data_IF_526989540072
#
_entry.id   IF_526989540072
#
_cell.length_a   1.000
_cell.length_b   1.000
_cell.length_c   1.000
_cell.angle_alpha   90.00
_cell.angle_beta   90.00
_cell.angle_gamma   90.00
#
_symmetry.space_group_name_H-M   'P 1'
#
loop_
_entity.id
_entity.type
_entity.pdbx_description
1 polymer ?
#
# COMPACT_ATOMS: atom_id res chain seq x y z
N UNK A 1 53.57 11.06 -13.90
CA UNK A 1 53.06 9.80 -13.85
C UNK A 1 52.05 10.02 -14.11
N UNK A 2 51.72 9.68 -15.90
CA UNK A 2 49.96 9.75 -16.49
C UNK A 2 49.56 8.80 -16.01
N UNK A 3 48.20 8.85 -14.99
CA UNK A 3 47.64 7.52 -14.54
C UNK A 3 47.02 7.19 -15.94
N UNK A 4 46.98 5.94 -16.33
CA UNK A 4 46.38 4.70 -17.05
C UNK A 4 45.25 5.13 -17.39
N UNK A 5 44.57 5.41 -18.18
CA UNK A 5 43.24 5.72 -18.56
C UNK A 5 42.32 4.81 -18.18
N UNK A 6 42.72 3.39 -18.55
CA UNK A 6 42.07 2.10 -18.02
C UNK A 6 41.46 2.37 -16.39
N UNK A 7 42.73 2.80 -15.35
CA UNK A 7 42.56 2.82 -14.21
C UNK A 7 41.78 4.20 -13.49
N UNK A 8 41.61 5.04 -14.40
CA UNK A 8 40.93 6.34 -14.62
C UNK A 8 39.51 5.94 -14.96
N UNK A 9 39.04 4.97 -15.50
CA UNK A 9 37.54 4.50 -15.95
C UNK A 9 37.22 3.45 -14.46
N UNK A 10 38.05 2.93 -14.47
CA UNK A 10 38.09 2.10 -13.15
C UNK A 10 37.60 2.60 -11.64
N UNK A 11 38.41 3.78 -11.79
CA UNK A 11 38.32 4.48 -10.22
C UNK A 11 36.75 4.98 -10.69
N UNK A 12 36.43 5.94 -12.11
CA UNK A 12 35.60 6.55 -12.04
C UNK A 12 33.92 5.64 -12.07
N UNK A 13 34.31 4.37 -12.37
CA UNK A 13 33.25 3.35 -12.14
C UNK A 13 32.93 3.25 -10.46
N UNK A 14 33.87 3.23 -10.31
CA UNK A 14 33.72 2.46 -8.37
C UNK A 14 33.27 3.66 -7.94
N UNK A 15 33.33 4.96 -8.21
CA UNK A 15 32.87 6.09 -7.97
C UNK A 15 31.00 6.34 -7.67
N UNK A 16 30.69 5.92 -9.34
CA UNK A 16 29.68 5.92 -9.63
C UNK A 16 28.99 4.85 -8.65
N UNK A 17 28.94 3.55 -8.46
CA UNK A 17 29.03 2.31 -8.03
C UNK A 17 28.47 2.58 -6.30
N UNK A 18 29.26 3.18 -5.85
CA UNK A 18 29.81 3.92 -4.41
C UNK A 18 28.20 4.71 -4.22
N UNK A 19 28.14 5.71 -4.93
CA UNK A 19 27.42 6.65 -5.05
C UNK A 19 25.82 6.27 -5.29
N UNK A 20 25.66 5.39 -5.61
CA UNK A 20 24.61 4.62 -6.63
C UNK A 20 23.97 3.68 -4.96
N UNK A 21 24.97 2.84 -4.77
CA UNK A 21 24.86 2.29 -3.01
C UNK A 21 24.18 3.13 -2.22
N UNK A 22 24.95 4.31 -1.95
CA UNK A 22 24.38 5.33 -0.88
C UNK A 22 23.42 6.03 -1.11
N UNK A 23 22.84 5.76 -2.23
CA UNK A 23 21.53 7.05 -2.61
C UNK A 23 20.60 5.89 -2.48
N UNK A 24 20.97 4.87 -2.45
CA UNK A 24 19.76 3.63 -2.56
C UNK A 24 19.52 3.54 -1.08
N UNK A 25 20.23 3.26 -0.23
CA UNK A 25 20.44 2.91 2.05
C UNK A 25 19.45 4.33 1.97
N UNK A 26 19.74 5.47 1.12
CA UNK A 26 19.47 6.99 1.94
C UNK A 26 17.54 6.52 1.72
N UNK A 27 17.41 6.44 0.69
CA UNK A 27 16.01 5.71 -0.22
C UNK A 27 15.49 5.20 0.84
N UNK A 28 16.26 3.66 1.15
CA UNK A 28 15.52 2.70 1.77
C UNK A 28 15.65 3.15 3.22
N UNK A 29 16.10 4.07 4.25
CA UNK A 29 15.85 4.40 5.11
C UNK A 29 14.62 5.32 4.86
N UNK A 30 14.73 6.65 4.19
CA UNK A 30 13.54 7.25 3.89
C UNK A 30 12.00 6.75 4.01
N UNK A 31 11.79 5.67 3.00
CA UNK A 31 10.78 5.24 3.11
C UNK A 31 10.30 3.93 3.88
N UNK A 32 11.52 2.99 4.36
CA UNK A 32 11.11 2.57 5.59
C UNK A 32 10.89 3.60 6.88
N UNK A 33 11.18 4.74 6.92
CA UNK A 33 10.53 5.43 8.45
C UNK A 33 9.52 5.71 8.05
N UNK A 34 8.87 6.05 6.57
CA UNK A 34 7.75 6.54 5.94
C UNK A 34 6.67 5.13 6.70
N UNK A 35 7.00 4.18 6.31
CA UNK A 35 5.94 2.66 6.50
C UNK A 35 5.68 2.52 8.14
N UNK A 36 6.77 2.70 8.80
CA UNK A 36 6.52 2.41 10.55
C UNK A 36 5.92 3.53 11.26
N UNK A 37 5.97 5.14 10.57
CA UNK A 37 5.20 6.65 11.17
C UNK A 37 3.84 5.72 10.81
N UNK A 38 3.36 5.58 9.28
CA UNK A 38 2.14 5.30 9.14
C UNK A 38 1.53 3.61 9.88
N UNK A 39 2.45 2.88 10.05
CA UNK A 39 1.72 1.57 10.49
C UNK A 39 1.38 2.21 11.88
N UNK A 40 2.13 2.89 12.70
CA UNK A 40 2.12 3.39 14.34
C UNK A 40 0.80 4.04 14.14
N UNK A 41 0.75 4.98 13.28
CA UNK A 41 -0.42 5.59 13.79
C UNK A 41 -1.59 4.91 13.33
N UNK A 42 -1.85 3.79 12.23
CA UNK A 42 -2.54 2.80 11.99
C UNK A 42 -3.20 1.65 13.50
N UNK A 43 -1.91 1.53 13.68
CA UNK A 43 -1.97 0.75 15.50
C UNK A 43 -3.16 1.59 16.48
N UNK A 44 -2.09 2.47 16.53
CA UNK A 44 -2.84 3.35 17.63
C UNK A 44 -4.66 3.80 17.43
N UNK A 45 -5.08 4.21 16.12
CA UNK A 45 -6.23 3.94 15.74
C UNK A 45 -7.03 3.04 15.85
N UNK A 46 -6.59 1.60 15.76
CA UNK A 46 -6.96 0.67 15.83
C UNK A 46 -7.05 -0.13 17.48
N UNK A 47 -6.45 0.64 18.85
CA UNK A 47 -6.34 0.36 19.75
C UNK A 47 -7.32 1.02 20.43
N UNK A 48 -7.28 2.45 20.13
CA UNK A 48 -8.21 3.87 20.46
C UNK A 48 -9.39 2.79 20.32
N UNK A 49 -9.68 2.62 18.77
CA UNK A 49 -10.87 2.52 18.46
C UNK A 49 -11.50 0.58 19.31
N UNK A 50 -11.05 0.00 19.29
CA UNK A 50 -11.38 -0.98 20.37
C UNK A 50 -11.75 -0.73 21.34
N UNK A 51 -11.12 0.18 22.46
CA UNK A 51 -10.87 0.66 23.74
C UNK A 51 -12.91 1.38 23.70
N UNK A 52 -13.20 1.82 22.44
CA UNK A 52 -14.22 2.70 22.28
C UNK A 52 -15.31 1.74 22.13
N UNK A 53 -15.03 0.76 21.44
CA UNK A 53 -16.33 0.36 20.62
C UNK A 53 -16.17 -0.94 20.69
N UNK A 54 -15.48 -2.00 21.72
CA UNK A 54 -15.23 -3.27 22.09
C UNK A 54 -14.55 -4.14 20.79
N UNK A 55 -14.31 -3.87 19.78
CA UNK A 55 -13.91 -4.28 18.34
C UNK A 55 -12.68 -3.76 17.93
N UNK A 56 -11.77 -4.08 16.94
CA UNK A 56 -10.59 -3.82 15.83
C UNK A 56 -11.75 -4.06 14.48
N UNK A 57 -10.92 -2.46 14.22
CA UNK A 57 -11.60 -2.49 12.21
C UNK A 57 -10.55 -2.84 11.65
N UNK A 58 -9.04 -3.47 12.17
CA UNK A 58 -8.00 -3.94 11.57
C UNK A 58 -7.77 -5.23 12.41
N UNK A 59 -8.15 -6.28 11.11
CA UNK A 59 -7.52 -7.79 11.33
C UNK A 59 -6.11 -7.94 11.29
N UNK A 60 -5.67 -7.26 10.48
CA UNK A 60 -4.05 -7.22 10.26
C UNK A 60 -3.68 -6.22 9.20
N UNK A 61 -2.33 -6.04 8.87
CA UNK A 61 -1.43 -5.11 8.17
C UNK A 61 -0.71 -6.15 7.90
N UNK A 62 -0.21 -4.94 6.19
CA UNK A 62 1.54 -6.20 5.63
C UNK A 62 1.72 -4.88 4.74
N UNK A 63 3.33 -4.56 5.07
CA UNK A 63 3.82 -3.44 4.30
C UNK A 63 4.98 -3.83 3.78
N UNK A 64 5.53 -2.94 2.87
CA UNK A 64 6.50 -3.67 1.78
C UNK A 64 7.14 -2.22 1.39
N UNK A 65 8.12 -2.29 1.36
CA UNK A 65 8.98 -1.29 0.06
C UNK A 65 9.64 -1.66 -1.11
N UNK A 66 8.98 -1.13 -2.05
CA UNK A 66 9.28 -1.80 -3.91
C UNK A 66 10.67 -2.33 -4.16
N UNK A 67 11.33 -3.07 -4.57
CA UNK A 67 12.30 -3.97 -4.91
C UNK A 67 13.03 -2.76 -5.83
N UNK A 68 14.24 -2.35 -6.09
CA UNK A 68 14.66 -1.60 -7.36
C UNK A 68 14.18 -1.76 -8.53
N UNK A 69 14.07 -2.94 -8.95
CA UNK A 69 14.19 -3.79 -10.21
C UNK A 69 12.60 -3.12 -10.23
N UNK A 70 11.76 -3.43 -9.62
CA UNK A 70 10.73 -3.11 -9.91
C UNK A 70 10.59 -1.36 -9.90
N UNK A 71 11.27 -0.87 -9.33
CA UNK A 71 11.45 0.84 -9.47
C UNK A 71 12.08 1.31 -10.66
N UNK A 72 12.61 0.46 -11.51
CA UNK A 72 13.15 0.63 -12.29
C UNK A 72 12.73 0.32 -13.67
N UNK A 73 11.81 -0.67 -13.55
CA UNK A 73 10.92 -1.48 -14.32
C UNK A 73 9.25 0.01 -14.47
N UNK A 74 9.12 0.27 -13.63
CA UNK A 74 8.30 1.48 -13.52
C UNK A 74 8.52 2.63 -14.14
N UNK A 75 9.83 3.17 -13.57
CA UNK A 75 10.09 4.55 -14.24
C UNK A 75 10.15 4.02 -15.88
N UNK A 76 10.82 3.01 -16.50
CA UNK A 76 10.95 2.68 -17.87
C UNK A 76 9.46 3.10 -18.54
N UNK A 77 8.58 1.75 -18.30
CA UNK A 77 7.21 2.18 -18.78
C UNK A 77 6.27 3.31 -18.43
N UNK A 78 6.88 4.50 -17.49
CA UNK A 78 6.31 5.05 -17.81
C UNK A 78 7.01 6.71 -18.41
N UNK A 79 8.44 5.85 -18.95
CA UNK A 79 8.86 6.64 -19.75
C UNK A 79 9.94 7.50 -19.19
N UNK A 80 10.18 7.50 -17.82
CA UNK A 80 11.04 8.72 -16.72
C UNK A 80 12.24 8.13 -16.57
N UNK A 81 13.64 9.16 -16.61
CA UNK A 81 14.81 8.59 -16.10
C UNK A 81 14.90 7.89 -14.96
N UNK A 82 16.26 7.04 -15.68
CA UNK A 82 16.42 5.52 -14.57
C UNK A 82 16.90 6.28 -13.61
N UNK A 83 16.63 6.65 -12.75
CA UNK A 83 17.63 7.47 -12.01
C UNK A 83 16.58 7.65 -10.24
N UNK A 84 17.56 8.08 -8.95
CA UNK A 84 17.14 8.12 -7.83
C UNK A 84 15.91 8.95 -7.76
N UNK A 85 16.88 10.35 -8.13
CA UNK A 85 16.32 11.63 -7.81
C UNK A 85 14.63 11.51 -8.61
N UNK A 86 15.02 10.78 -10.07
CA UNK A 86 13.56 10.72 -10.91
C UNK A 86 12.38 9.47 -10.22
N UNK A 87 12.91 8.62 -9.52
CA UNK A 87 11.88 7.60 -8.76
C UNK A 87 11.65 8.45 -7.69
N UNK A 88 12.06 9.33 -6.67
CA UNK A 88 11.72 10.06 -5.32
C UNK A 88 10.33 11.12 -5.85
N UNK A 89 10.83 11.75 -7.10
CA UNK A 89 10.13 12.77 -7.53
C UNK A 89 8.24 11.94 -8.33
N UNK A 90 8.39 11.11 -8.92
CA UNK A 90 7.73 10.64 -9.46
C UNK A 90 6.71 9.33 -9.30
N UNK A 91 7.75 8.45 -8.14
CA UNK A 91 6.66 7.42 -8.04
C UNK A 91 6.01 7.10 -6.33
N UNK A 92 4.53 7.74 -6.38
CA UNK A 92 3.92 7.52 -5.09
C UNK A 92 3.52 5.72 -4.69
N UNK A 93 4.07 5.15 -4.61
CA UNK A 93 3.93 3.68 -4.05
C UNK A 93 5.43 2.90 -3.90
N UNK A 94 6.77 3.68 -3.56
CA UNK A 94 8.00 2.90 -3.33
C UNK A 94 7.31 2.51 -2.10
N UNK A 95 6.98 3.26 -0.78
CA UNK A 95 6.63 2.87 0.03
C UNK A 95 4.73 2.23 -0.19
N UNK A 96 4.73 1.23 0.43
CA UNK A 96 3.03 0.63 0.67
C UNK A 96 2.95 -0.19 1.70
N UNK A 97 1.55 0.72 2.13
CA UNK A 97 0.70 -0.41 3.03
C UNK A 97 -0.46 -1.15 3.10
N UNK A 98 -0.56 -2.05 3.12
CA UNK A 98 -2.23 -2.79 3.20
C UNK A 98 -2.69 -3.21 4.61
N UNK A 99 -3.81 -2.64 4.18
CA UNK A 99 -4.78 -2.91 5.77
C UNK A 99 -5.93 -3.56 5.51
N UNK A 100 -5.84 -5.05 6.02
CA UNK A 100 -7.16 -6.08 5.79
C UNK A 100 -7.76 -5.54 7.30
N UNK A 101 -9.26 -5.30 6.48
CA UNK A 101 -10.24 -4.89 7.72
C UNK A 101 -11.55 -6.20 7.56
N UNK A 102 -12.15 -6.46 8.38
CA UNK A 102 -13.37 -7.62 8.72
C UNK A 102 -14.50 -7.09 8.11
N UNK A 103 -14.41 -6.01 7.76
CA UNK A 103 -15.88 -5.48 7.00
C UNK A 103 -15.71 -4.44 5.87
N UNK A 104 -16.41 -3.89 5.53
CA UNK A 104 -16.06 -3.04 4.44
C UNK A 104 -16.73 -1.72 4.92
N UNK A 105 -17.34 -1.59 5.82
CA UNK A 105 -17.36 -0.10 6.53
C UNK A 105 -16.66 0.31 7.51
N UNK A 106 -15.89 -0.82 8.05
CA UNK A 106 -14.15 -0.91 8.90
C UNK A 106 -13.36 -0.05 7.87
N UNK A 107 -13.15 -0.53 6.57
CA UNK A 107 -12.44 0.09 5.50
C UNK A 107 -12.70 1.75 5.53
N UNK A 108 -13.97 2.15 5.42
CA UNK A 108 -14.07 3.78 5.06
C UNK A 108 -13.70 4.10 6.17
N UNK A 109 -13.83 3.63 7.63
CA UNK A 109 -13.49 4.37 8.63
C UNK A 109 -12.23 4.18 9.01
N UNK A 110 -11.10 3.42 8.75
CA UNK A 110 -9.99 3.47 8.76
C UNK A 110 -9.63 4.46 7.70
N UNK A 111 -10.02 4.75 6.72
CA UNK A 111 -9.35 5.46 5.78
C UNK A 111 -9.49 7.14 6.45
N UNK A 112 -11.12 7.23 6.91
CA UNK A 112 -11.42 8.51 7.25
C UNK A 112 -10.47 8.90 8.70
N UNK A 113 -10.23 7.77 9.83
CA UNK A 113 -9.76 8.29 10.69
C UNK A 113 -8.02 8.39 10.50
N UNK A 114 -7.68 7.96 9.30
CA UNK A 114 -6.09 8.07 8.58
C UNK A 114 -6.16 9.59 8.55
N UNK A 115 -6.59 9.77 7.72
CA UNK A 115 -6.79 11.24 6.79
C UNK A 115 -7.25 12.01 7.36
N UNK A 116 -8.20 12.33 8.36
CA UNK A 116 -8.40 13.45 9.27
C UNK A 116 -6.85 13.40 10.21
N UNK A 117 -5.92 12.91 10.08
CA UNK A 117 -4.81 13.80 11.22
C UNK A 117 -4.41 14.42 10.67
N UNK A 118 -3.76 15.69 11.30
CA UNK A 118 -3.39 16.92 10.80
C UNK A 118 -2.21 16.64 10.23
N UNK A 119 -0.93 15.93 10.36
CA UNK A 119 0.36 15.79 9.62
C UNK A 119 -0.03 14.65 8.58
N UNK A 120 -1.01 14.08 8.20
CA UNK A 120 -1.46 13.33 6.96
C UNK A 120 -1.83 14.52 6.00
N UNK A 121 -0.75 14.26 4.58
CA UNK A 121 -1.54 14.83 3.51
C UNK A 121 -2.30 13.94 2.54
N UNK A 122 -3.58 14.00 2.22
CA UNK A 122 -3.87 13.17 1.33
C UNK A 122 -3.81 13.45 -0.08
N UNK A 123 -3.30 12.67 -1.09
CA UNK A 123 -2.65 13.51 -2.18
C UNK A 123 -4.00 12.70 -3.33
N UNK A 124 -4.24 11.56 -3.15
CA UNK A 124 -5.45 10.92 -4.47
C UNK A 124 -6.26 9.90 -3.73
N UNK A 125 -7.06 9.47 -3.98
CA UNK A 125 -7.84 8.51 -3.65
C UNK A 125 -8.25 8.03 -4.82
N UNK A 126 -8.52 6.58 -4.99
CA UNK A 126 -8.76 5.74 -6.20
C UNK A 126 -9.93 4.56 -5.03
N UNK A 127 -11.02 4.92 -5.26
CA UNK A 127 -12.55 3.61 -4.68
C UNK A 127 -12.90 2.84 -5.94
N UNK A 128 -11.60 1.74 -5.73
CA UNK A 128 -11.86 0.28 -6.58
C UNK A 128 -13.38 -0.46 -5.91
N UNK A 129 -13.70 -0.07 -4.44
CA UNK A 129 -14.43 -0.55 -3.69
C UNK A 129 -16.02 -0.42 -4.76
N UNK A 130 -16.70 1.16 -4.49
CA UNK A 130 -17.54 1.68 -5.72
C UNK A 130 -17.20 1.43 -7.39
N UNK A 131 -15.97 1.55 -7.36
CA UNK A 131 -15.98 1.52 -8.66
C UNK A 131 -14.55 0.11 -9.37
N UNK A 132 -15.07 -1.04 -9.41
CA UNK A 132 -14.17 -1.77 -9.14
C UNK A 132 -13.65 -2.14 -10.81
N UNK A 133 -12.54 -2.22 -10.72
CA UNK A 133 -11.82 -2.49 -12.16
C UNK A 133 -12.65 -3.94 -13.24
N UNK A 134 -12.26 -3.62 -14.29
CA UNK A 134 -12.84 -4.70 -15.51
C UNK A 134 -12.49 -5.91 -14.72
N UNK A 135 -11.90 -5.98 -14.22
CA UNK A 135 -10.27 -7.86 -13.52
C UNK A 135 -11.98 -8.14 -12.44
N UNK A 136 -12.78 -7.08 -11.92
CA UNK A 136 -13.69 -7.70 -10.78
C UNK A 136 -12.81 -7.11 -9.79
N UNK A 137 -11.21 -6.47 -9.58
CA UNK A 137 -10.44 -6.16 -8.59
C UNK A 137 -11.14 -4.81 -7.53
N UNK A 138 -11.41 -4.64 -6.14
CA UNK A 138 -11.83 -3.93 -5.87
C UNK A 138 -10.80 -4.02 -3.84
N UNK A 139 -11.11 -2.78 -3.89
CA UNK A 139 -10.11 -2.39 -3.08
C UNK A 139 -9.81 -0.70 -2.95
N UNK A 140 -9.91 -0.14 -1.82
CA UNK A 140 -9.66 1.57 -1.32
C UNK A 140 -8.53 2.12 -1.41
N UNK A 141 -7.16 2.42 -2.17
CA UNK A 141 -6.60 3.14 -2.46
C UNK A 141 -6.33 4.67 -2.24
N UNK A 142 -5.44 4.77 -1.38
CA UNK A 142 -4.98 6.32 -0.24
C UNK A 142 -3.52 6.85 -1.24
N UNK A 143 -3.32 7.59 -1.63
CA UNK A 143 -1.56 8.41 -1.81
C UNK A 143 -1.54 9.58 -0.52
N UNK A 144 -1.26 8.72 0.46
CA UNK A 144 -1.11 10.24 1.51
C UNK A 144 0.66 10.54 1.30
N UNK A 145 0.90 11.88 1.90
CA UNK A 145 2.25 12.11 2.22
C UNK A 145 2.18 12.24 3.96
N UNK A 146 3.43 11.89 4.22
CA UNK A 146 3.68 11.50 6.29
C UNK A 146 5.25 12.45 6.33
N UNK A 147 4.95 13.16 7.02
CA UNK A 147 6.26 13.88 7.65
C UNK A 147 7.46 12.53 8.13
N UNK A 148 8.57 12.76 7.74
CA UNK A 148 9.86 11.75 8.17
C UNK A 148 10.74 13.29 8.36
N UNK A 149 10.88 12.51 10.14
CA UNK A 149 12.37 13.41 10.68
C UNK A 149 13.25 12.60 10.25
N UNK A 150 14.39 13.28 9.46
CA UNK A 150 15.73 12.74 9.29
C UNK A 150 16.78 13.68 10.09
N UNK A 151 17.89 13.11 10.07
CA UNK A 151 19.22 13.92 10.51
C UNK A 151 19.39 15.08 9.96
N UNK A 152 18.97 14.61 8.29
CA UNK A 152 19.33 16.19 7.72
C UNK A 152 17.88 17.38 7.68
N UNK A 153 16.95 17.14 8.41
CA UNK A 153 15.62 17.79 8.31
C UNK A 153 14.37 17.05 7.69
N UNK A 154 13.43 17.49 8.15
CA UNK A 154 11.58 16.89 7.68
C UNK A 154 11.61 16.56 6.02
N UNK A 155 11.31 15.48 5.60
CA UNK A 155 11.00 15.31 4.71
C UNK A 155 9.93 14.79 4.31
N UNK A 156 8.78 14.97 3.50
CA UNK A 156 7.53 14.19 3.35
C UNK A 156 7.50 13.53 2.31
N UNK A 157 6.67 12.30 2.61
CA UNK A 157 7.46 10.95 1.93
C UNK A 157 5.75 10.38 1.59
N UNK A 158 5.45 10.23 0.43
CA UNK A 158 4.14 9.23 -0.20
C UNK A 158 3.93 8.11 0.30
N UNK A 159 3.21 7.51 1.00
CA UNK A 159 2.80 6.23 1.00
C UNK A 159 1.71 6.07 0.37
N UNK A 160 1.49 4.60 -0.48
CA UNK A 160 0.13 4.26 -0.47
C UNK A 160 -0.18 2.99 0.50
N UNK A 161 -1.56 3.69 1.30
CA UNK A 161 -2.40 3.00 1.52
C UNK A 161 -3.19 2.08 0.63
N UNK A 162 -3.26 1.08 0.73
CA UNK A 162 -4.56 -0.11 0.20
C UNK A 162 -5.57 -0.95 1.20
N UNK A 163 -6.62 -0.32 1.31
CA UNK A 163 -7.29 -0.84 2.25
C UNK A 163 -8.23 -1.44 2.14
N UNK A 164 -8.92 -2.74 2.75
CA UNK A 164 -9.32 -3.87 1.75
C UNK A 164 -10.22 -4.68 2.78
N UNK A 165 -10.91 -5.61 2.33
CA UNK A 165 -11.59 -6.85 3.34
C UNK A 165 -10.80 -7.71 3.64
N UNK A 166 -11.10 -8.92 4.50
CA UNK A 166 -10.57 -10.29 3.97
C UNK A 166 -10.57 -10.76 2.84
N UNK A 167 -12.42 -10.92 1.95
CA UNK A 167 -12.38 -11.58 1.00
C UNK A 167 -11.91 -10.98 -0.11
N UNK A 168 -11.78 -9.32 -0.40
CA UNK A 168 -10.94 -8.79 -1.25
C UNK A 168 -9.38 -9.38 -1.07
N UNK A 169 -8.66 -9.47 -0.25
CA UNK A 169 -7.17 -9.60 -0.07
C UNK A 169 -6.91 -10.94 -0.61
N UNK A 170 -7.95 -12.10 -0.10
CA UNK A 170 -7.85 -13.44 -0.63
C UNK A 170 -8.46 -13.33 -2.29
N UNK A 171 -9.24 -12.65 -2.68
CA UNK A 171 -9.56 -12.64 -4.49
C UNK A 171 -8.01 -12.01 -4.81
N UNK A 172 -7.42 -10.85 -4.28
CA UNK A 172 -6.89 -10.10 -5.32
C UNK A 172 -5.29 -10.57 -5.18
N UNK A 173 -5.05 -11.70 -3.55
CA UNK A 173 -3.55 -12.68 -3.77
C UNK A 173 -3.83 -13.86 -4.69
N UNK A 174 -4.87 -14.60 -4.97
CA UNK A 174 -5.07 -15.69 -6.06
C UNK A 174 -5.18 -15.02 -7.42
N UNK A 175 -5.82 -13.94 -8.10
CA UNK A 175 -6.09 -13.46 -8.47
C UNK A 175 -4.72 -12.97 -9.53
N UNK A 176 -3.60 -12.60 -8.40
CA UNK A 176 -2.00 -11.94 -8.89
C UNK A 176 -1.25 -12.88 -8.98
N UNK A 177 -1.49 -14.44 -8.32
CA UNK A 177 -0.38 -15.39 -8.43
C UNK A 177 -1.23 -15.92 -9.63
N UNK A 178 -2.22 -15.91 -9.97
CA UNK A 178 -2.41 -16.67 -11.48
C UNK A 178 -2.07 -16.10 -12.56
N UNK A 179 -2.33 -14.20 -12.48
CA UNK A 179 -1.79 -14.09 -13.47
C UNK A 179 0.08 -14.14 -13.91
N UNK A 180 0.55 -13.99 -12.88
CA UNK A 180 1.97 -14.37 -12.55
C UNK A 180 1.97 -15.43 -13.40
N UNK A 181 1.75 -16.38 -12.79
CA UNK A 181 1.79 -17.68 -13.56
C UNK A 181 1.91 -18.06 -15.42
N UNK A 182 0.56 -17.13 -15.29
CA UNK A 182 -0.21 -17.00 -16.74
C UNK A 182 -0.32 -15.54 -16.94
N UNK A 183 0.77 -14.80 -18.08
CA UNK A 183 0.22 -13.37 -18.09
C UNK A 183 -0.51 -13.56 -19.27
N UNK A 184 -1.49 -14.50 -20.00
CA UNK A 184 -2.03 -14.15 -21.34
C UNK A 184 -3.13 -15.78 -20.22
N UNK A 185 -4.04 -14.74 -19.62
CA UNK A 185 -5.65 -15.65 -19.32
C UNK A 185 -6.27 -15.97 -19.97
N UNK A 186 -6.82 -16.92 -20.96
CA UNK A 186 -8.09 -17.57 -21.68
C UNK A 186 -9.47 -16.38 -21.29
N UNK A 187 -10.40 -16.11 -21.71
CA UNK A 187 -11.25 -15.18 -21.87
C UNK A 187 -12.28 -15.50 -20.40
N UNK A 188 -13.12 -17.04 -21.03
CA UNK A 188 -13.35 -17.99 -20.30
C UNK A 188 -12.76 -17.98 -18.12
N UNK A 189 -11.58 -18.13 -18.22
CA UNK A 189 -10.93 -18.03 -16.82
C UNK A 189 -11.04 -16.77 -16.20
N UNK A 190 -11.32 -15.36 -17.05
CA UNK A 190 -11.26 -14.22 -16.53
C UNK A 190 -12.35 -13.74 -16.80
N UNK A 191 -13.05 -13.98 -17.05
CA UNK A 191 -14.79 -13.90 -17.16
C UNK A 191 -15.13 -14.81 -15.61
N UNK A 192 -14.50 -16.21 -15.17
CA UNK A 192 -15.07 -16.68 -14.18
C UNK A 192 -14.48 -15.78 -12.48
N UNK A 193 -13.23 -15.49 -12.92
CA UNK A 193 -12.40 -14.68 -11.78
C UNK A 193 -13.16 -13.50 -11.63
N UNK A 194 -13.89 -12.55 -12.54
CA UNK A 194 -14.70 -11.12 -12.12
C UNK A 194 -15.79 -11.83 -11.79
N UNK A 195 -16.64 -12.92 -11.74
CA UNK A 195 -17.63 -13.56 -11.60
C UNK A 195 -17.57 -13.78 -10.18
N UNK A 196 -16.79 -14.90 -9.42
CA UNK A 196 -16.11 -14.82 -8.35
C UNK A 196 -15.66 -13.83 -7.21
N UNK A 197 -15.34 -12.49 -7.69
CA UNK A 197 -15.00 -11.15 -7.40
C UNK A 197 -16.35 -10.66 -6.94
N UNK A 198 -17.24 -11.23 -7.67
CA UNK A 198 -18.83 -10.25 -7.18
C UNK A 198 -19.40 -11.04 -6.21
N UNK A 199 -19.49 -12.23 -6.34
CA UNK A 199 -19.88 -13.32 -5.36
C UNK A 199 -19.43 -12.68 -3.97
N UNK A 200 -17.95 -12.78 -4.48
CA UNK A 200 -17.70 -12.07 -2.73
C UNK A 200 -17.81 -11.06 -2.64
N UNK A 201 -18.00 -9.77 -3.27
CA UNK A 201 -18.38 -9.07 -2.57
C UNK A 201 -20.19 -8.66 -2.18
N UNK A 202 -21.04 -9.39 -2.88
CA UNK A 202 -22.21 -9.71 -2.33
C UNK A 202 -22.12 -10.31 -0.61
N UNK A 203 -21.16 -11.60 -0.66
CA UNK A 203 -21.27 -11.95 0.79
C UNK A 203 -20.09 -10.82 1.31
N UNK A 204 -19.67 -10.15 1.67
CA UNK A 204 -18.88 -9.26 1.83
C UNK A 204 -19.89 -8.22 2.35
N UNK A 205 -21.14 -7.80 1.65
CA UNK A 205 -22.05 -6.88 1.84
C UNK A 205 -23.01 -7.80 2.84
N UNK A 206 -22.82 -8.82 2.85
CA UNK A 206 -24.15 -9.82 3.70
C UNK A 206 -24.06 -9.85 5.06
N UNK A 207 -22.01 -10.20 5.12
CA UNK A 207 -21.90 -10.50 6.29
C UNK A 207 -21.45 -9.07 6.70
N UNK A 208 -21.34 -7.75 6.31
CA UNK A 208 -21.85 -6.42 7.06
C UNK A 208 -23.22 -6.38 7.24
N UNK A 209 -24.37 -6.18 6.97
CA UNK A 209 -25.38 -6.51 7.25
C UNK A 209 -26.03 -7.40 8.75
N UNK A 210 -25.05 -8.38 8.96
CA UNK A 210 -25.32 -9.67 9.48
C UNK A 210 -24.55 -8.87 11.26
N UNK A 211 -23.38 -8.38 10.70
CA UNK A 211 -22.85 -7.58 11.74
C UNK A 211 -23.62 -6.56 11.95
N UNK A 212 -23.86 -5.41 11.68
CA UNK A 212 -25.12 -4.20 11.85
C UNK A 212 -25.80 -4.51 12.80
N UNK A 213 -26.76 -5.93 12.30
CA UNK A 213 -27.93 -6.37 13.02
C UNK A 213 -27.48 -7.21 14.30
N UNK A 214 -26.29 -7.70 14.74
CA UNK A 214 -25.62 -8.26 15.67
C UNK A 214 -25.18 -7.03 16.55
N UNK A 215 -24.83 -6.05 16.38
CA UNK A 215 -24.39 -4.76 17.06
C UNK A 215 -25.87 -3.89 17.37
N UNK A 216 -26.31 -4.03 16.67
CA UNK A 216 -27.57 -3.11 17.49
C UNK A 216 -28.27 -4.32 18.53
N UNK A 217 -28.78 -5.59 18.57
CA UNK A 217 -29.09 -6.23 19.55
C UNK A 217 -28.51 -5.41 21.00
N UNK A 218 -29.77 -5.99 22.31
CA UNK A 218 -29.21 -4.99 22.93
C UNK A 218 -27.92 -6.02 23.83
N UNK A 219 -27.23 -5.37 24.30
CA UNK A 219 -25.98 -6.01 25.23
C UNK A 219 -26.37 -6.17 26.49
N UNK A 220 -26.45 -7.70 26.75
CA UNK A 220 -26.88 -8.08 28.39
C UNK A 220 -26.15 -7.02 29.06
N UNK A 221 -26.99 -6.76 30.00
CA UNK A 221 -26.46 -5.59 31.06
C UNK A 221 -25.43 -6.33 32.29
N UNK A 222 -24.14 -5.79 32.07
CA UNK A 222 -23.13 -6.91 32.65
C UNK A 222 -23.38 -8.04 33.83
N UNK A 223 -22.98 -9.19 33.59
CA UNK A 223 -22.14 -9.79 34.56
C UNK A 223 -20.96 -9.19 35.13
#
# INVERSE_FOLDING_TARGET
MVMDPIRKAQEAMADRFKRMVDDFFSIQVRYQSAIREVETKLAILDDEYNTRHRRNPIHHMQSRMKSIQSIMEKLERKRYDVNIDSAVKNLMDIAGIRVICSYVQDVYTVANLLTKQDDIRLIEVRDYIQHPKANGYRSLHLIIEVPVYLSSGKVDVPVEVQIRTIAMDFWASLEHDLRYKAPEVPQDISDELQRIANDIAALDDRMQRLHDQVDALPRPDNL
#
